data_IF_563119775280
#
_entry.id   IF_563119775280
#
_cell.length_a   1.000
_cell.length_b   1.000
_cell.length_c   1.000
_cell.angle_alpha   90.00
_cell.angle_beta   90.00
_cell.angle_gamma   90.00
#
_symmetry.space_group_name_H-M   'P 1'
#
loop_
_entity.id
_entity.type
_entity.pdbx_description
1 polymer ?
#
# COMPACT_ATOMS: atom_id res chain seq x y z
N UNK A 1 -1.10 -8.99 -13.64
CA UNK A 1 0.54 -9.62 -13.91
C UNK A 1 0.72 -9.61 -12.56
N UNK A 2 0.82 -11.34 -11.90
CA UNK A 2 1.39 -11.35 -10.31
C UNK A 2 3.00 -10.93 -10.28
N UNK A 3 3.31 -9.65 -9.87
CA UNK A 3 4.75 -9.60 -9.78
C UNK A 3 5.23 -10.39 -8.54
N UNK A 4 4.62 -10.80 -7.96
CA UNK A 4 4.94 -11.09 -6.52
C UNK A 4 5.79 -12.47 -6.48
N UNK A 5 7.38 -12.55 -5.70
CA UNK A 5 8.73 -12.94 -6.06
C UNK A 5 9.10 -13.28 -4.28
N UNK A 6 9.49 -14.37 -4.14
CA UNK A 6 10.05 -16.01 -4.69
C UNK A 6 8.62 -16.22 -4.79
N UNK A 7 8.20 -17.39 -6.19
CA UNK A 7 6.65 -17.55 -6.28
C UNK A 7 6.45 -18.62 -5.13
N UNK A 8 5.09 -18.48 -5.00
CA UNK A 8 4.79 -19.46 -3.17
C UNK A 8 5.14 -19.32 -1.81
N UNK A 9 6.07 -18.39 -2.40
CA UNK A 9 7.02 -18.07 -0.97
C UNK A 9 7.43 -16.52 -0.84
N UNK A 10 6.33 -15.72 -1.67
CA UNK A 10 6.07 -13.98 -1.43
C UNK A 10 5.25 -13.59 -0.53
N UNK A 11 5.50 -12.83 0.71
CA UNK A 11 4.58 -12.16 1.17
C UNK A 11 3.10 -12.18 1.25
N UNK A 12 2.72 -12.24 -0.04
CA UNK A 12 1.41 -11.92 -0.69
C UNK A 12 0.84 -13.08 -1.37
N UNK A 13 1.70 -13.93 -1.06
CA UNK A 13 1.33 -15.22 -0.92
C UNK A 13 0.60 -16.10 0.50
N UNK A 14 0.30 -15.51 1.25
CA UNK A 14 -0.01 -15.43 2.54
C UNK A 14 -0.77 -14.59 2.78
N UNK A 15 -0.88 -13.74 2.22
CA UNK A 15 -2.28 -12.81 2.27
C UNK A 15 -3.72 -12.81 1.85
N UNK A 16 -5.02 -13.51 2.41
CA UNK A 16 -6.08 -13.88 1.29
C UNK A 16 -6.40 -12.91 0.92
N UNK A 17 -7.20 -13.35 0.04
CA UNK A 17 -7.69 -12.20 -0.72
C UNK A 17 -9.07 -11.91 -0.88
N UNK A 18 -9.24 -12.33 0.15
CA UNK A 18 -11.16 -11.96 0.56
C UNK A 18 -10.93 -10.76 1.47
N UNK A 19 -10.11 -10.78 1.80
CA UNK A 19 -9.60 -9.38 3.73
C UNK A 19 -8.90 -8.02 3.28
N UNK A 20 -8.91 -7.87 1.76
CA UNK A 20 -8.33 -7.09 1.36
C UNK A 20 -9.49 -6.70 -0.15
N UNK A 21 -10.47 -6.69 0.05
CA UNK A 21 -11.47 -6.01 -1.32
C UNK A 21 -11.45 -4.89 -1.22
N UNK A 22 -11.23 -3.98 -2.16
CA UNK A 22 -11.51 -2.66 -1.89
C UNK A 22 -12.19 -2.40 -3.03
N UNK A 23 -13.00 -1.24 -3.11
CA UNK A 23 -14.14 -0.45 -4.19
C UNK A 23 -13.21 0.63 -4.22
N UNK A 24 -12.40 1.23 -5.16
CA UNK A 24 -12.16 2.09 -5.35
C UNK A 24 -12.96 3.49 -5.84
N UNK A 25 -13.09 4.06 -5.88
CA UNK A 25 -13.44 5.50 -6.23
C UNK A 25 -13.72 5.87 -7.79
N UNK A 26 -14.51 5.97 -8.16
CA UNK A 26 -14.59 6.82 -9.92
C UNK A 26 -13.47 7.68 -10.32
N UNK A 27 -13.25 7.47 -11.35
CA UNK A 27 -11.97 8.44 -11.61
C UNK A 27 -13.41 10.21 -11.79
N UNK A 28 -14.06 9.96 -12.24
CA UNK A 28 -15.43 11.13 -12.41
C UNK A 28 -15.69 11.43 -10.99
N UNK A 29 -15.38 10.86 -9.65
CA UNK A 29 -16.07 11.25 -8.23
C UNK A 29 -14.73 11.92 -8.07
N UNK A 30 -13.07 11.01 -8.07
CA UNK A 30 -11.99 12.02 -7.79
C UNK A 30 -11.88 13.39 -8.77
N UNK A 31 -12.32 13.89 -9.59
CA UNK A 31 -12.32 14.98 -10.64
C UNK A 31 -13.65 15.43 -9.89
N UNK A 32 -14.30 15.39 -9.89
CA UNK A 32 -15.76 16.41 -9.03
C UNK A 32 -15.29 16.90 -7.74
N UNK A 33 -14.52 15.82 -7.30
CA UNK A 33 -13.88 16.32 -5.12
C UNK A 33 -12.97 17.40 -5.59
N UNK A 34 -11.80 16.90 -6.39
CA UNK A 34 -10.42 17.47 -6.67
C UNK A 34 -11.18 19.26 -7.29
N UNK A 35 -12.18 19.54 -8.37
CA UNK A 35 -12.61 20.42 -9.13
C UNK A 35 -13.51 21.16 -7.82
N UNK A 36 -13.65 21.10 -6.65
CA UNK A 36 -14.50 21.29 -5.44
C UNK A 36 -13.24 22.00 -4.99
N UNK A 37 -11.89 22.01 -4.32
CA UNK A 37 -11.23 22.73 -4.04
C UNK A 37 -10.14 23.66 -5.00
N UNK A 38 -10.57 23.61 -6.40
CA UNK A 38 -9.66 24.43 -7.29
C UNK A 38 -8.23 24.57 -7.15
N UNK A 39 -7.96 25.52 -8.07
CA UNK A 39 -6.54 25.44 -9.24
C UNK A 39 -5.91 25.84 -8.26
N UNK A 40 -4.36 24.97 -7.73
CA UNK A 40 -3.70 25.11 -7.03
C UNK A 40 -3.56 24.84 -5.43
N UNK A 41 -4.78 23.66 -4.91
CA UNK A 41 -4.71 22.92 -3.96
C UNK A 41 -3.91 22.19 -3.78
N UNK A 42 -3.46 22.02 -2.65
CA UNK A 42 -1.91 21.25 -2.07
C UNK A 42 -2.29 19.81 -1.62
N UNK A 43 -1.71 18.65 -2.20
CA UNK A 43 -1.84 17.61 -2.23
C UNK A 43 -0.85 17.09 -0.89
N UNK A 44 -1.25 15.82 0.25
CA UNK A 44 -0.53 15.40 1.04
C UNK A 44 0.01 14.17 0.68
N UNK A 45 1.17 13.75 0.71
CA UNK A 45 1.46 12.33 0.39
C UNK A 45 1.19 11.61 2.02
N UNK A 46 0.63 10.66 1.83
CA UNK A 46 0.92 10.10 3.38
C UNK A 46 1.54 8.76 3.44
N UNK A 47 2.69 8.87 4.37
CA UNK A 47 3.36 7.64 4.63
C UNK A 47 3.14 6.51 5.58
N UNK A 48 2.90 5.73 5.43
CA UNK A 48 2.12 4.67 6.93
C UNK A 48 3.07 3.91 7.15
N UNK A 49 3.63 4.10 8.62
CA UNK A 49 4.64 3.30 9.46
C UNK A 49 4.11 1.93 9.47
N UNK A 50 4.91 1.17 9.50
CA UNK A 50 4.94 -0.23 9.79
C UNK A 50 5.63 -0.43 11.21
N UNK A 51 4.59 -1.35 11.75
CA UNK A 51 4.96 -1.52 12.91
C UNK A 51 6.10 -2.55 13.51
N UNK A 52 6.93 -2.34 14.33
CA UNK A 52 8.65 -2.68 13.73
C UNK A 52 8.64 -4.18 14.37
N UNK A 53 7.44 -4.91 14.68
CA UNK A 53 7.44 -6.33 14.79
C UNK A 53 7.19 -7.00 13.67
N UNK A 54 6.74 -6.12 12.80
CA UNK A 54 6.32 -6.71 11.41
C UNK A 54 7.29 -6.62 10.36
N UNK A 55 8.35 -5.63 10.46
CA UNK A 55 9.45 -5.40 9.55
C UNK A 55 10.21 -6.56 8.77
N UNK A 56 10.31 -7.66 9.72
CA UNK A 56 11.11 -9.39 9.32
C UNK A 56 10.33 -9.64 8.10
N UNK A 57 9.01 -9.64 7.90
CA UNK A 57 7.95 -9.99 6.82
C UNK A 57 8.31 -9.01 5.51
N UNK A 58 8.78 -7.67 5.92
CA UNK A 58 8.99 -7.37 4.55
C UNK A 58 10.38 -7.04 4.10
N UNK A 59 11.38 -8.17 4.34
CA UNK A 59 12.15 -8.01 4.52
C UNK A 59 12.75 -8.31 2.90
N UNK A 60 13.45 -7.81 1.95
CA UNK A 60 14.17 -8.62 0.44
C UNK A 60 16.01 -8.52 0.65
N UNK A 61 16.61 -8.91 -0.01
CA UNK A 61 17.84 -9.07 -0.55
C UNK A 61 18.38 -8.59 -1.80
N UNK A 62 19.44 -7.83 -1.38
CA UNK A 62 19.74 -7.07 -2.21
C UNK A 62 21.78 -6.75 -2.15
N UNK A 63 22.21 -7.76 -3.60
CA UNK A 63 23.87 -7.47 -3.43
C UNK A 63 24.60 -8.37 -2.02
N UNK A 64 24.03 -9.26 -1.48
CA UNK A 64 24.03 -9.83 -0.49
C UNK A 64 23.81 -8.96 1.06
N UNK A 65 22.75 -7.90 0.84
CA UNK A 65 22.54 -7.00 1.96
C UNK A 65 20.92 -7.60 2.21
N UNK A 66 20.76 -7.52 3.12
CA UNK A 66 19.17 -7.10 3.79
C UNK A 66 18.62 -6.29 4.18
N UNK A 67 17.44 -5.44 3.37
CA UNK A 67 16.57 -4.31 3.72
C UNK A 67 15.31 -4.78 3.98
N UNK A 68 14.34 -3.99 4.86
CA UNK A 68 13.50 -4.23 5.13
C UNK A 68 12.61 -2.82 4.94
N UNK A 69 11.42 -3.09 4.56
CA UNK A 69 10.03 -1.64 4.61
C UNK A 69 9.96 -1.31 5.75
N UNK A 70 10.15 0.04 6.46
CA UNK A 70 9.47 0.77 7.50
C UNK A 70 8.51 1.36 6.82
N UNK A 71 8.30 1.75 6.69
CA UNK A 71 6.53 2.33 6.08
C UNK A 71 5.76 1.13 4.80
N UNK A 72 4.79 1.56 4.92
CA UNK A 72 3.86 0.29 3.72
C UNK A 72 3.96 0.54 2.49
N UNK A 73 5.00 -1.24 1.97
CA UNK A 73 5.10 -1.11 1.02
C UNK A 73 4.68 -1.22 -0.48
N UNK A 74 5.00 -0.39 -1.33
CA UNK A 74 4.46 -0.62 -2.39
C UNK A 74 4.42 -2.74 -3.02
N UNK A 75 3.86 -3.18 -3.40
CA UNK A 75 3.13 -4.30 -4.18
C UNK A 75 3.14 -5.24 -3.28
N UNK A 76 2.77 -4.63 -1.68
CA UNK A 76 1.97 -5.84 -0.96
C UNK A 76 0.44 -5.54 -0.99
N UNK A 77 0.15 -6.95 -1.00
CA UNK A 77 -1.31 -7.41 -1.42
C UNK A 77 -2.36 -6.78 -0.37
N UNK A 78 -1.58 -6.26 0.80
CA UNK A 78 -2.49 -5.76 1.98
C UNK A 78 -2.13 -4.24 1.53
N UNK A 79 -1.32 -3.46 1.53
CA UNK A 79 -0.96 -2.11 1.26
C UNK A 79 -2.30 -1.30 0.84
N UNK A 80 -2.58 -1.39 -0.45
CA UNK A 80 -3.98 -0.45 -0.78
C UNK A 80 -4.93 -1.19 0.43
N UNK A 81 -5.25 -1.78 0.85
CA UNK A 81 -6.54 -1.93 1.83
C UNK A 81 -6.10 -0.98 3.30
N UNK A 82 -5.25 -1.54 3.56
CA UNK A 82 -4.26 -0.76 4.65
C UNK A 82 -4.28 0.30 4.36
N UNK A 83 -3.82 1.11 3.12
CA UNK A 83 -3.86 2.50 2.94
C UNK A 83 -5.39 3.37 3.08
N UNK A 84 -6.20 2.30 2.26
CA UNK A 84 -7.47 3.09 2.16
C UNK A 84 -8.02 3.62 3.58
N UNK A 85 -8.34 2.38 4.59
CA UNK A 85 -8.33 2.45 6.02
C UNK A 85 -7.56 3.62 6.90
N UNK A 86 -6.37 3.27 6.76
CA UNK A 86 -5.76 4.92 7.38
C UNK A 86 -5.94 6.12 6.74
N UNK A 87 -6.25 6.34 5.78
CA UNK A 87 -6.22 7.90 5.45
C UNK A 87 -7.57 8.14 6.03
N UNK A 88 -9.02 6.81 6.42
CA UNK A 88 -10.16 7.68 6.72
C UNK A 88 -9.81 8.14 7.63
N UNK A 89 -8.67 7.96 8.76
CA UNK A 89 -8.35 8.09 10.47
C UNK A 89 -7.71 9.70 9.99
N UNK A 90 -7.66 10.48 8.58
CA UNK A 90 -6.68 11.42 8.84
C UNK A 90 -7.96 12.41 8.21
#
# INVERSE_FOLDING_TARGET
MDLSRPEKQSVNDFVNRSDNSLTFIGVDDAIRVLSGYGPGALMATVLIPVHMDHWHYLCFEMDGKYYFDVVLPFGGRFSPALFDEMTKLL
#
